data_IF_862391440396
#
_entry.id   IF_862391440396
#
_cell.length_a   1.000
_cell.length_b   1.000
_cell.length_c   1.000
_cell.angle_alpha   90.00
_cell.angle_beta   90.00
_cell.angle_gamma   90.00
#
_symmetry.space_group_name_H-M   'P 1'
#
loop_
_entity.id
_entity.type
_entity.pdbx_description
1 polymer ?
#
# COMPACT_ATOMS: atom_id res chain seq x y z
N UNK A 1 29.03 5.66 1.82
CA UNK A 1 29.19 4.28 2.15
C UNK A 1 28.32 4.71 0.52
N UNK A 2 28.62 3.54 -0.42
CA UNK A 2 27.98 3.92 -1.91
C UNK A 2 26.61 3.50 -1.78
N UNK A 3 25.65 4.14 -1.97
CA UNK A 3 24.33 3.82 -2.43
C UNK A 3 23.96 2.65 -3.24
N UNK A 4 23.59 1.89 -1.83
CA UNK A 4 22.45 0.43 -3.26
C UNK A 4 21.08 1.31 -4.16
N UNK A 5 21.62 0.58 -5.46
CA UNK A 5 20.24 1.10 -6.13
C UNK A 5 20.25 -0.13 -7.58
N UNK A 6 18.86 0.10 -8.20
CA UNK A 6 18.67 -0.74 -9.15
C UNK A 6 18.58 0.12 -10.51
N UNK A 7 18.99 0.22 -11.86
CA UNK A 7 18.72 0.48 -12.90
C UNK A 7 17.83 0.08 -13.50
N UNK A 8 17.02 1.05 -14.38
CA UNK A 8 15.87 0.70 -14.74
C UNK A 8 15.92 -0.41 -15.92
N UNK A 9 17.22 -0.65 -16.34
CA UNK A 9 17.24 -1.52 -17.41
C UNK A 9 17.36 -3.22 -16.35
N UNK A 10 18.17 -3.02 -15.42
CA UNK A 10 17.91 -4.44 -14.54
C UNK A 10 16.70 -5.07 -14.19
N UNK A 11 15.86 -3.83 -13.37
CA UNK A 11 14.38 -3.75 -13.42
C UNK A 11 13.18 -4.97 -14.36
N UNK A 12 13.89 -3.91 -15.50
CA UNK A 12 13.09 -4.66 -16.43
C UNK A 12 13.66 -6.22 -16.99
N UNK A 13 14.71 -6.66 -16.65
CA UNK A 13 15.02 -7.99 -17.16
C UNK A 13 14.41 -8.93 -16.16
N UNK A 14 13.98 -8.23 -15.13
CA UNK A 14 13.48 -9.62 -13.65
C UNK A 14 11.97 -9.92 -14.06
N UNK A 15 11.70 -10.75 -13.75
CA UNK A 15 10.57 -11.38 -14.20
C UNK A 15 9.38 -10.48 -13.60
N UNK A 16 8.18 -10.66 -14.30
CA UNK A 16 6.77 -10.35 -13.76
C UNK A 16 6.45 -10.64 -12.63
N UNK A 17 5.97 -10.04 -11.59
CA UNK A 17 5.62 -10.66 -10.17
C UNK A 17 4.22 -10.13 -9.82
N UNK A 18 3.39 -10.85 -9.46
CA UNK A 18 1.81 -9.67 -8.96
C UNK A 18 1.81 -10.76 -7.72
N UNK A 19 1.07 -10.32 -6.80
CA UNK A 19 0.13 -10.88 -5.47
C UNK A 19 -0.65 -11.95 -6.42
N UNK A 20 -0.73 -13.31 -5.69
CA UNK A 20 -1.39 -14.43 -6.19
C UNK A 20 -2.36 -14.81 -5.28
N UNK A 21 -2.30 -14.37 -4.20
CA UNK A 21 -3.08 -14.76 -2.55
C UNK A 21 -4.93 -14.40 -2.55
N UNK A 22 -5.32 -14.27 -1.53
CA UNK A 22 -6.61 -13.91 -1.91
C UNK A 22 -6.57 -12.08 -1.53
N UNK A 23 -7.19 -11.87 -2.38
CA UNK A 23 -8.07 -10.51 -2.61
C UNK A 23 -9.38 -9.95 -1.72
N UNK A 24 -9.70 -9.33 -1.04
CA UNK A 24 -11.19 -8.96 -0.71
C UNK A 24 -11.42 -7.78 -1.08
N UNK A 25 -12.76 -7.49 -1.39
CA UNK A 25 -12.99 -5.89 -2.06
C UNK A 25 -14.04 -5.62 -1.09
N UNK A 26 -13.93 -4.67 0.21
CA UNK A 26 -14.55 -4.60 1.31
C UNK A 26 -15.76 -2.93 0.49
N UNK A 27 -17.27 -3.02 0.73
CA UNK A 27 -18.01 -2.21 0.29
C UNK A 27 -18.89 -1.62 1.06
N UNK A 28 -18.94 -2.01 2.28
CA UNK A 28 -19.88 -1.53 3.09
C UNK A 28 -19.08 -1.79 4.51
N UNK A 29 -19.97 -1.03 5.21
CA UNK A 29 -19.39 -1.10 7.05
C UNK A 29 -19.21 -2.28 7.76
N UNK A 30 -19.99 -3.17 7.95
CA UNK A 30 -20.04 -4.30 8.42
C UNK A 30 -18.80 -5.74 7.25
N UNK A 31 -18.52 -5.42 6.26
CA UNK A 31 -17.29 -5.93 5.53
C UNK A 31 -15.90 -5.43 6.21
N UNK A 32 -16.11 -3.88 6.61
CA UNK A 32 -14.39 -3.23 6.98
C UNK A 32 -14.51 -3.73 8.55
N UNK A 33 -16.09 -4.05 9.67
CA UNK A 33 -15.56 -4.38 10.91
C UNK A 33 -14.73 -5.35 10.84
N UNK A 34 -15.16 -7.03 9.44
CA UNK A 34 -15.07 -8.07 9.98
C UNK A 34 -13.13 -8.28 9.43
N UNK A 35 -13.10 -7.11 8.08
CA UNK A 35 -11.75 -6.97 7.66
C UNK A 35 -10.70 -6.60 8.89
N UNK A 36 -10.93 -5.45 9.59
CA UNK A 36 -10.35 -4.97 10.50
C UNK A 36 -10.37 -6.07 11.78
N UNK A 37 -11.05 -6.87 12.41
CA UNK A 37 -11.01 -7.82 12.86
C UNK A 37 -10.01 -8.58 12.55
N UNK A 38 -9.76 -9.29 11.20
CA UNK A 38 -9.10 -10.11 11.02
C UNK A 38 -7.39 -9.11 11.04
N UNK A 39 -7.19 -7.90 10.22
CA UNK A 39 -6.36 -7.24 10.40
C UNK A 39 -5.63 -7.05 11.58
N UNK A 40 -6.58 -6.91 12.66
CA UNK A 40 -5.94 -6.85 14.18
C UNK A 40 -4.77 -8.08 15.00
N UNK A 41 -4.90 -9.01 14.07
CA UNK A 41 -4.49 -10.18 14.48
C UNK A 41 -2.61 -10.46 14.25
N UNK A 42 -2.42 -9.15 13.09
CA UNK A 42 -1.16 -9.30 12.46
C UNK A 42 -0.51 -7.78 13.24
N UNK A 43 0.87 -7.84 13.50
CA UNK A 43 1.56 -6.96 13.79
C UNK A 43 1.92 -6.11 12.77
N UNK A 44 2.10 -6.28 11.61
CA UNK A 44 2.54 -5.74 9.94
C UNK A 44 1.61 -5.86 8.97
N UNK A 45 1.04 -4.62 8.98
CA UNK A 45 0.46 -4.70 7.71
C UNK A 45 0.95 -4.08 6.29
N UNK A 46 0.84 -4.39 5.27
CA UNK A 46 0.71 -3.40 4.14
C UNK A 46 -0.18 -2.71 3.88
N UNK A 47 0.25 -1.81 3.00
CA UNK A 47 -0.54 -0.56 2.94
C UNK A 47 -0.38 0.57 1.86
N UNK A 48 -1.31 0.85 1.44
CA UNK A 48 -1.31 1.47 -0.16
C UNK A 48 -2.93 2.30 -0.41
N UNK A 49 -2.28 3.80 -1.19
CA UNK A 49 -4.14 4.30 -1.65
C UNK A 49 -3.88 4.58 -2.91
N UNK A 50 -5.40 4.58 -3.73
CA UNK A 50 -5.48 4.97 -4.95
C UNK A 50 -7.05 5.86 -5.02
N UNK A 51 -6.35 6.87 -5.67
CA UNK A 51 -7.05 8.17 -6.36
C UNK A 51 -7.21 8.08 -8.02
N UNK A 52 -8.33 8.47 -8.01
CA UNK A 52 -8.60 8.64 -9.54
C UNK A 52 -7.52 10.38 -10.02
N UNK A 53 -7.00 9.34 -11.58
CA UNK A 53 -6.02 11.01 -11.73
C UNK A 53 -7.05 12.24 -12.10
N UNK A 54 -6.32 13.05 -11.78
CA UNK A 54 -6.52 14.66 -12.28
C UNK A 54 -5.30 14.78 -13.37
N UNK A 55 -5.96 15.32 -14.08
CA UNK A 55 -5.81 15.59 -15.46
C UNK A 55 -5.62 17.51 -15.60
N UNK A 56 -6.64 18.31 -14.90
CA UNK A 56 -6.62 19.75 -14.61
C UNK A 56 -6.01 20.28 -13.35
N UNK A 57 -5.31 21.37 -13.43
CA UNK A 57 -4.64 21.98 -12.37
C UNK A 57 -5.38 22.51 -11.43
N UNK A 58 -5.37 22.04 -9.85
CA UNK A 58 -6.56 22.42 -8.92
C UNK A 58 -7.64 21.61 -8.77
N UNK A 59 -7.62 19.92 -9.63
CA UNK A 59 -8.75 19.27 -9.22
C UNK A 59 -8.05 18.18 -7.81
N UNK A 60 -8.75 17.74 -7.05
CA UNK A 60 -8.49 17.01 -6.57
C UNK A 60 -9.49 16.15 -5.99
N UNK A 61 -9.11 14.51 -6.02
CA UNK A 61 -10.31 13.56 -5.51
C UNK A 61 -10.27 12.93 -4.08
N UNK A 62 -11.11 12.72 -3.91
CA UNK A 62 -10.76 11.54 -2.49
C UNK A 62 -10.24 10.44 -2.60
N UNK A 63 -9.73 9.88 -2.01
CA UNK A 63 -9.24 8.75 -1.89
C UNK A 63 -10.25 7.61 -2.03
N UNK A 64 -10.05 6.82 -3.06
CA UNK A 64 -11.32 5.87 -3.75
C UNK A 64 -10.81 4.64 -3.34
N UNK A 65 -9.91 4.00 -3.34
CA UNK A 65 -9.34 2.92 -2.53
C UNK A 65 -8.47 2.67 -1.15
N UNK A 66 -8.38 2.26 -0.53
CA UNK A 66 -7.35 1.36 0.57
C UNK A 66 -7.23 0.44 0.66
N UNK A 67 -5.37 -0.09 0.42
CA UNK A 67 -5.26 -1.24 0.97
C UNK A 67 -4.33 -1.66 1.87
N UNK A 68 -5.07 -2.72 2.57
CA UNK A 68 -4.27 -3.15 3.80
C UNK A 68 -4.09 -4.96 3.49
N UNK A 69 -2.43 -5.07 2.98
CA UNK A 69 -2.10 -6.60 3.10
C UNK A 69 -1.75 -7.09 4.60
N UNK A 70 -1.82 -8.17 4.09
CA UNK A 70 -1.54 -8.94 4.95
C UNK A 70 -0.26 -10.53 4.52
N UNK A 71 0.36 -11.13 5.36
CA UNK A 71 0.88 -12.41 4.38
C UNK A 71 0.00 -13.25 3.44
N UNK A 72 -1.27 -13.52 4.69
CA UNK A 72 -2.72 -13.93 4.25
C UNK A 72 -3.03 -13.73 2.60
N UNK A 73 -3.62 -12.41 2.88
CA UNK A 73 -4.62 -11.92 2.09
C UNK A 73 -4.70 -10.31 2.13
N UNK A 74 -5.40 -9.54 0.96
CA UNK A 74 -5.20 -8.05 0.80
C UNK A 74 -6.77 -7.90 0.61
N UNK A 75 -7.10 -6.78 1.66
CA UNK A 75 -8.49 -6.22 1.79
C UNK A 75 -8.32 -4.92 0.95
N UNK A 76 -9.15 -4.60 0.38
CA UNK A 76 -9.49 -3.74 -1.51
C UNK A 76 -11.00 -2.95 -0.39
N UNK A 77 -10.56 -1.86 -0.05
CA UNK A 77 -11.67 -1.24 1.40
C UNK A 77 -12.16 0.20 0.28
N UNK A 78 -13.37 0.23 -0.02
CA UNK A 78 -13.89 1.16 -1.04
C UNK A 78 -14.41 2.46 -0.18
N UNK A 79 -13.48 3.19 -0.40
CA UNK A 79 -13.73 4.60 0.59
C UNK A 79 -14.94 5.74 0.15
N UNK A 80 -15.06 5.24 -1.29
CA UNK A 80 -16.04 6.35 -1.47
C UNK A 80 -17.31 5.71 -1.15
N UNK A 81 -17.82 4.26 -1.01
CA UNK A 81 -19.10 3.43 -0.29
C UNK A 81 -18.82 3.19 1.12
N UNK A 82 -17.85 3.20 2.19
CA UNK A 82 -17.50 2.78 3.43
C UNK A 82 -17.12 4.20 4.23
N UNK A 83 -16.54 5.28 3.43
CA UNK A 83 -16.20 6.29 4.44
C UNK A 83 -14.90 5.87 4.55
N UNK A 84 -14.11 6.19 5.28
CA UNK A 84 -13.12 5.61 6.81
C UNK A 84 -13.48 5.13 7.62
N UNK A 85 -14.01 3.53 7.56
CA UNK A 85 -14.68 3.26 9.07
C UNK A 85 -13.71 2.86 10.30
N UNK A 86 -14.18 3.35 11.44
CA UNK A 86 -13.79 3.52 12.75
C UNK A 86 -12.94 2.42 13.25
N UNK A 87 -13.42 0.77 12.92
CA UNK A 87 -12.33 -0.18 12.94
C UNK A 87 -11.17 -0.13 12.24
N UNK A 88 -11.37 0.72 11.31
CA UNK A 88 -10.03 0.92 10.34
C UNK A 88 -8.90 1.98 10.97
N UNK A 89 -9.55 2.80 11.76
CA UNK A 89 -9.00 4.08 12.40
C UNK A 89 -8.14 3.43 13.66
N UNK A 90 -9.12 2.49 13.97
CA UNK A 90 -8.40 1.88 15.05
C UNK A 90 -7.14 1.45 15.08
N UNK A 91 -6.88 0.59 13.61
CA UNK A 91 -5.46 0.06 13.78
C UNK A 91 -4.50 1.02 13.72
N UNK A 92 -4.98 2.26 12.52
CA UNK A 92 -4.02 3.11 12.23
C UNK A 92 -3.65 3.67 13.62
N UNK A 93 -4.55 3.64 14.90
CA UNK A 93 -4.21 4.56 16.23
C UNK A 93 -3.48 3.29 17.02
N UNK A 94 -3.48 2.14 16.80
CA UNK A 94 -2.94 1.67 17.62
C UNK A 94 -1.51 0.80 17.05
N UNK A 95 -0.17 1.70 18.03
CA UNK A 95 1.30 1.53 18.12
C UNK A 95 1.81 -0.03 17.97
N UNK A 96 0.97 -1.44 18.29
CA UNK A 96 1.24 -2.45 18.02
C UNK A 96 1.42 -2.53 16.65
N UNK A 97 1.01 -2.13 15.51
CA UNK A 97 0.56 -2.58 14.47
C UNK A 97 1.78 -1.64 13.37
N UNK A 98 2.27 -2.42 12.85
CA UNK A 98 3.37 -1.63 12.02
C UNK A 98 2.98 -1.24 10.46
N UNK A 99 2.09 -0.52 10.19
CA UNK A 99 2.15 -0.36 8.81
C UNK A 99 3.06 0.38 7.80
N UNK A 100 3.35 0.03 7.09
CA UNK A 100 4.46 0.09 6.27
C UNK A 100 3.83 0.18 4.39
N UNK A 101 4.32 0.92 3.77
CA UNK A 101 3.44 1.75 2.45
C UNK A 101 4.82 2.74 2.50
N UNK A 102 4.83 2.93 0.54
CA UNK A 102 5.74 3.63 -0.01
C UNK A 102 5.35 4.67 -0.54
N UNK A 103 5.90 6.00 0.09
CA UNK A 103 5.45 7.64 0.35
C UNK A 103 4.52 7.77 0.91
N UNK A 104 3.85 7.13 1.56
CA UNK A 104 2.87 7.44 2.53
C UNK A 104 2.01 8.68 3.03
N UNK A 105 2.91 10.01 2.66
CA UNK A 105 2.74 11.16 3.80
C UNK A 105 1.51 11.67 3.22
N UNK A 106 1.06 11.67 1.95
CA UNK A 106 0.14 12.10 1.31
C UNK A 106 -1.25 11.93 1.12
N UNK A 107 -0.97 10.36 1.27
CA UNK A 107 -2.03 9.48 1.67
C UNK A 107 -2.29 9.63 2.98
N UNK A 108 -1.81 9.64 4.02
CA UNK A 108 -2.08 9.60 5.24
C UNK A 108 -2.36 11.09 5.68
N UNK A 109 -2.19 11.94 4.88
CA UNK A 109 -2.61 13.57 4.97
C UNK A 109 -4.39 13.60 4.01
N UNK A 110 -4.31 13.00 2.87
CA UNK A 110 -5.67 12.72 2.12
C UNK A 110 -6.78 11.53 3.18
N UNK A 111 -6.39 10.86 3.75
CA UNK A 111 -6.91 9.60 4.28
C UNK A 111 -8.03 10.51 6.21
N UNK A 112 -6.64 11.39 6.62
CA UNK A 112 -7.18 11.82 7.49
C UNK A 112 -8.25 13.52 7.17
N UNK A 113 -8.09 13.75 6.36
CA UNK A 113 -9.62 14.66 5.42
C UNK A 113 -10.97 14.10 5.50
N UNK A 114 -10.90 12.50 5.03
CA UNK A 114 -12.14 12.28 5.18
C UNK A 114 -12.41 11.45 6.75
N UNK A 115 -11.71 11.51 7.61
CA UNK A 115 -11.80 11.26 9.17
C UNK A 115 -10.67 11.51 9.98
N UNK A 116 -10.08 12.23 10.57
CA UNK A 116 -9.10 12.24 11.75
C UNK A 116 -8.55 11.17 11.98
N UNK A 117 -7.15 11.38 12.45
CA UNK A 117 -6.79 9.91 13.26
C UNK A 117 -5.74 10.42 13.78
N UNK A 118 -4.97 9.86 14.57
CA UNK A 118 -3.33 9.98 14.98
C UNK A 118 -2.51 8.64 14.51
N UNK A 119 -1.89 8.83 13.50
CA UNK A 119 -0.86 8.03 13.32
C UNK A 119 0.11 7.09 14.38
N UNK A 120 0.23 6.16 14.30
CA UNK A 120 0.66 5.42 15.58
C UNK A 120 1.66 4.37 14.58
N UNK A 121 2.09 3.22 13.72
CA UNK A 121 2.41 2.86 13.42
C UNK A 121 2.91 2.71 11.95
N UNK A 122 2.91 3.82 11.51
CA UNK A 122 3.03 3.99 10.03
C UNK A 122 4.41 3.91 9.81
N UNK A 123 5.46 3.49 8.86
CA UNK A 123 6.61 3.36 8.18
C UNK A 123 6.85 3.70 6.94
N UNK A 124 7.21 4.71 6.40
CA UNK A 124 7.64 4.91 4.93
C UNK A 124 8.83 4.30 5.08
N UNK A 125 8.68 3.00 3.78
CA UNK A 125 9.69 2.03 3.13
C UNK A 125 10.57 3.21 2.24
N UNK A 126 10.64 4.48 2.29
CA UNK A 126 11.30 5.07 1.37
C UNK A 126 12.44 5.78 2.24
N UNK A 127 11.71 6.61 3.90
CA UNK A 127 12.89 6.47 4.89
C UNK A 127 13.71 5.79 5.58
N UNK A 128 12.97 4.28 5.89
CA UNK A 128 13.40 3.30 6.29
C UNK A 128 14.73 2.75 4.86
N UNK A 129 14.22 2.39 4.14
CA UNK A 129 15.49 2.20 2.81
C UNK A 129 16.48 3.22 3.13
N UNK A 130 16.62 4.54 2.68
CA UNK A 130 17.43 5.67 2.77
C UNK A 130 18.23 5.56 4.00
N UNK A 131 17.82 4.77 4.81
CA UNK A 131 18.67 4.93 6.50
C UNK A 131 19.48 3.82 6.74
N UNK A 132 19.20 2.73 6.08
CA UNK A 132 19.99 1.63 5.27
C UNK A 132 21.11 1.86 4.04
N UNK A 133 21.08 3.12 3.32
CA UNK A 133 21.92 3.33 2.40
C UNK A 133 21.40 2.82 1.03
N UNK A 134 19.96 2.75 0.53
CA UNK A 134 19.33 2.37 -0.35
C UNK A 134 19.13 3.79 -1.11
N UNK A 135 19.18 3.24 -2.55
CA UNK A 135 18.39 4.90 -3.02
C UNK A 135 16.56 4.61 -2.83
N UNK A 136 15.69 5.53 -2.38
CA UNK A 136 14.30 5.66 -2.21
C UNK A 136 13.75 5.73 -3.32
N UNK A 137 13.09 4.65 -4.17
CA UNK A 137 12.75 4.61 -5.12
C UNK A 137 11.40 3.95 -5.33
N UNK A 138 10.11 4.48 -5.89
CA UNK A 138 8.82 4.05 -5.42
C UNK A 138 8.78 2.76 -6.11
N UNK A 139 7.34 1.56 -5.38
CA UNK A 139 7.19 0.31 -5.79
C UNK A 139 8.16 -0.10 -6.35
N UNK A 140 8.17 -0.38 -7.50
CA UNK A 140 8.65 -1.22 -8.57
C UNK A 140 9.99 -1.64 -8.64
N UNK A 141 11.19 -0.69 -8.21
CA UNK A 141 12.30 -0.60 -7.47
C UNK A 141 13.08 -1.08 -6.20
N UNK A 142 11.93 -1.38 -5.30
CA UNK A 142 11.64 -1.91 -4.45
C UNK A 142 11.88 -3.13 -4.36
N UNK A 143 10.42 -3.90 -4.92
CA UNK A 143 10.33 -5.32 -5.44
C UNK A 143 11.52 -5.97 -6.49
N UNK A 144 12.19 -4.70 -7.05
CA UNK A 144 13.31 -4.90 -7.94
C UNK A 144 14.27 -5.66 -7.12
N UNK A 145 14.97 -4.79 -6.15
CA UNK A 145 16.24 -4.57 -5.38
C UNK A 145 15.40 -5.67 -3.57
N UNK A 146 14.54 -6.40 -3.50
CA UNK A 146 14.06 -7.19 -2.32
C UNK A 146 13.28 -8.15 -2.57
N UNK A 147 12.76 -8.23 -4.13
CA UNK A 147 12.03 -9.52 -4.30
C UNK A 147 12.41 -10.20 -5.58
N UNK A 148 13.26 -9.55 -5.92
CA UNK A 148 14.24 -10.44 -7.25
C UNK A 148 13.18 -10.39 -8.73
N UNK A 149 11.83 -9.22 -8.41
CA UNK A 149 10.87 -8.88 -9.28
C UNK A 149 10.84 -7.88 -9.89
N UNK A 150 9.84 -7.58 -10.69
CA UNK A 150 9.47 -6.19 -11.07
C UNK A 150 7.93 -6.20 -10.99
N UNK A 151 6.78 -5.67 -10.89
CA UNK A 151 5.82 -5.71 -10.88
C UNK A 151 5.15 -4.45 -12.08
N UNK A 152 3.92 -4.52 -12.22
CA UNK A 152 2.95 -3.58 -13.36
C UNK A 152 2.84 -2.57 -13.17
N UNK A 153 2.52 -1.47 -13.99
CA UNK A 153 2.41 -0.15 -13.84
C UNK A 153 1.18 0.41 -14.26
N UNK A 154 0.53 -0.70 -14.97
CA UNK A 154 0.00 -1.18 -15.90
C UNK A 154 -1.70 -0.05 -15.37
N UNK A 155 -2.11 0.42 -13.78
CA UNK A 155 -2.96 0.88 -12.99
C UNK A 155 -3.30 1.89 -12.59
N UNK A 156 -1.84 2.40 -11.93
CA UNK A 156 -1.62 3.94 -11.73
C UNK A 156 -2.58 4.55 -11.88
N UNK A 157 -2.86 4.44 -13.24
CA UNK A 157 -3.61 5.94 -13.75
C UNK A 157 -4.88 5.59 -13.87
N UNK A 158 -5.50 4.45 -13.26
CA UNK A 158 -6.66 3.98 -13.29
C UNK A 158 -7.96 5.35 -12.86
N UNK A 159 -9.33 4.84 -13.76
CA UNK A 159 -10.42 5.70 -12.79
C UNK A 159 -10.86 4.57 -11.12
N UNK A 160 -10.34 4.90 -10.02
CA UNK A 160 -10.64 3.88 -8.92
C UNK A 160 -11.99 4.85 -8.73
N UNK A 161 -12.30 5.22 -9.07
CA UNK A 161 -13.91 5.74 -8.59
C UNK A 161 -14.75 5.00 -9.46
N UNK A 162 -14.40 3.81 -10.24
CA UNK A 162 -15.53 3.14 -11.13
C UNK A 162 -16.41 2.55 -10.21
N UNK A 163 -17.79 2.07 -10.72
CA UNK A 163 -18.89 1.63 -9.79
C UNK A 163 -18.26 0.30 -9.24
N UNK A 164 -17.20 -0.59 -9.98
CA UNK A 164 -16.73 -1.93 -9.78
C UNK A 164 -15.47 -2.04 -10.53
N UNK A 165 -14.38 -2.74 -9.64
CA UNK A 165 -13.17 -2.93 -9.57
C UNK A 165 -13.12 -3.68 -10.86
N UNK A 166 -12.48 -3.81 -11.63
CA UNK A 166 -11.97 -4.72 -12.95
C UNK A 166 -10.84 -5.78 -12.28
N UNK A 167 -10.44 -6.89 -12.50
CA UNK A 167 -9.99 -8.27 -12.35
C UNK A 167 -8.33 -7.18 -12.43
N UNK A 168 -8.19 -6.97 -13.19
CA UNK A 168 -5.95 -5.99 -13.34
C UNK A 168 -6.25 -4.94 -12.22
N UNK A 169 -7.29 -3.89 -12.11
CA UNK A 169 -7.06 -3.29 -10.61
C UNK A 169 -7.31 -3.70 -9.58
N UNK A 170 -7.80 -4.69 -9.22
CA UNK A 170 -7.76 -5.84 -7.63
C UNK A 170 -6.29 -6.21 -7.82
N UNK A 171 -5.99 -7.21 -8.89
CA UNK A 171 -4.41 -7.36 -9.17
C UNK A 171 -3.71 -6.23 -8.84
N UNK A 172 -3.36 -5.30 -9.20
CA UNK A 172 -2.92 -4.31 -8.91
C UNK A 172 -2.81 -3.66 -7.43
N UNK A 173 -3.40 -2.89 -7.20
CA UNK A 173 -4.24 -2.60 -6.07
C UNK A 173 -3.27 -3.62 -5.04
N UNK A 174 -3.87 -4.72 -4.93
CA UNK A 174 -3.30 -5.84 -4.06
C UNK A 174 -1.59 -5.83 -4.13
N UNK A 175 -1.17 -6.41 -5.10
CA UNK A 175 0.33 -6.04 -5.16
C UNK A 175 1.03 -5.00 -4.76
N UNK A 176 0.34 -3.69 -4.49
CA UNK A 176 1.23 -2.68 -4.78
C UNK A 176 1.55 -2.55 -2.28
N UNK A 177 -0.16 -3.10 -2.24
CA UNK A 177 0.11 -3.13 -0.90
C UNK A 177 0.76 -4.32 -0.20
N UNK A 178 0.64 -5.48 -0.84
CA UNK A 178 1.68 -6.91 -0.80
C UNK A 178 3.09 -6.63 -0.24
N UNK A 179 3.68 -6.14 -1.78
CA UNK A 179 4.84 -5.68 -1.62
C UNK A 179 5.64 -5.28 -0.49
N UNK A 180 4.76 -4.28 0.01
CA UNK A 180 5.28 -3.28 1.36
C UNK A 180 5.51 -4.07 2.18
N UNK A 181 4.71 -5.43 2.86
CA UNK A 181 4.89 -6.69 3.89
C UNK A 181 6.86 -6.86 3.51
N UNK A 182 7.13 -7.49 2.00
CA UNK A 182 7.96 -8.24 2.04
C UNK A 182 8.92 -7.16 2.36
N UNK A 183 9.32 -6.30 1.43
CA UNK A 183 10.22 -5.11 1.06
C UNK A 183 10.26 -4.35 2.87
N UNK A 184 9.50 -4.51 3.85
CA UNK A 184 9.49 -4.06 5.18
C UNK A 184 10.68 -5.21 5.82
N UNK A 185 10.08 -6.20 5.21
CA UNK A 185 10.39 -7.59 6.43
C UNK A 185 12.42 -7.63 5.92
N UNK A 186 12.30 -7.61 4.83
CA UNK A 186 13.88 -7.66 4.08
C UNK A 186 14.64 -6.92 4.80
N UNK A 187 14.16 -5.40 4.67
CA UNK A 187 14.74 -4.01 5.37
C UNK A 187 15.00 -4.21 6.71
N UNK A 188 13.78 -4.90 7.64
CA UNK A 188 13.89 -5.23 9.16
C UNK A 188 15.22 -6.06 9.44
N UNK A 189 15.73 -7.40 8.41
CA UNK A 189 16.65 -8.57 8.48
C UNK A 189 18.19 -7.54 8.18
N UNK A 190 18.42 -6.23 8.07
CA UNK A 190 19.25 -5.38 7.16
C UNK A 190 19.49 -4.64 8.33
N UNK A 191 18.64 -4.33 9.59
CA UNK A 191 19.22 -3.33 10.78
C UNK A 191 20.03 -4.66 11.38
N UNK A 192 21.32 -3.24 12.20
CA UNK A 192 22.13 -4.19 12.92
C UNK A 192 21.65 -4.49 14.38
#
# INVERSE_FOLDING_TARGET
MEVRKITKQEVNELPLIKYEGKSIVVEDEAGAIEAARFLSQFSLLGFDTETKPAFKKGQFFPVALLQLATPERVYLIRLLQTGLPQAIVDLFEDPKIIIAGIGIRDDIKDLKKMKDFKPAGFVDLNEKARALGFESIGARNFAGMFMDGRISKSQQVSNWENEELTDAQISYAATDAWICIDVYNQMDELEP
#
